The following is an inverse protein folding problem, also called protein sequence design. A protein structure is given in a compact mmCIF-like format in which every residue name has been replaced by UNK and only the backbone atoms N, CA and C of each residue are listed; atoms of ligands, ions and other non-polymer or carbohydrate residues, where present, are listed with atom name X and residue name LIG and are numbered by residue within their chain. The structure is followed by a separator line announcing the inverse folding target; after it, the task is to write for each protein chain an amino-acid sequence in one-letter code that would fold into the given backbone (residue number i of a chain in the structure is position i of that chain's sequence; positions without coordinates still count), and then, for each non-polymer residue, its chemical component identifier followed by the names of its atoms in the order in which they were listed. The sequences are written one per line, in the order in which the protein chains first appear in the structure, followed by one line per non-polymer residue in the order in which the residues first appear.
data_IF_633302828323
#
_entry.id   IF_633302828323
#
_cell.length_a   1.000
_cell.length_b   1.000
_cell.length_c   1.000
_cell.angle_alpha   90.00
_cell.angle_beta   90.00
_cell.angle_gamma   90.00
#
_symmetry.space_group_name_H-M   'P 1'
#
loop_
_entity.id
_entity.type
_entity.pdbx_description
1 polymer ?
#
# COMPACT_ATOMS: atom_id res chain seq x y z
N UNK A 1 -1.31 -31.29 -23.11
CA UNK A 1 -0.34 -30.70 -22.17
C UNK A 1 -0.19 -29.19 -22.40
N UNK A 2 -0.89 -28.37 -21.35
CA UNK A 2 0.21 -27.35 -21.46
C UNK A 2 -0.35 -25.85 -21.42
N UNK A 3 -1.94 -25.90 -21.11
CA UNK A 3 -2.59 -24.33 -20.39
C UNK A 3 -2.44 -24.63 -18.82
N UNK A 4 -0.92 -24.56 -18.17
CA UNK A 4 -0.87 -24.96 -16.96
C UNK A 4 -1.66 -23.28 -16.11
N UNK A 5 -2.28 -23.06 -15.19
CA UNK A 5 -2.09 -22.63 -13.89
C UNK A 5 -2.22 -20.74 -14.21
N UNK A 6 -3.71 -20.31 -14.92
CA UNK A 6 -4.02 -19.59 -15.16
C UNK A 6 -5.39 -18.61 -13.70
N UNK A 7 -4.95 -19.64 -12.92
CA UNK A 7 -5.99 -18.82 -11.35
C UNK A 7 -5.06 -18.75 -10.56
N UNK A 8 -3.82 -18.07 -10.35
CA UNK A 8 -3.25 -17.54 -10.00
C UNK A 8 -4.05 -16.55 -8.91
N UNK A 9 -5.68 -16.47 -9.04
CA UNK A 9 -6.37 -15.57 -7.99
C UNK A 9 -6.62 -16.31 -6.91
N UNK A 10 -5.99 -17.01 -6.41
CA UNK A 10 -5.75 -17.96 -5.16
C UNK A 10 -4.17 -17.83 -4.21
N UNK A 11 -3.27 -17.07 -5.04
CA UNK A 11 -2.24 -16.77 -4.00
C UNK A 11 -2.35 -16.74 -2.97
N UNK A 12 -2.07 -17.16 -1.95
CA UNK A 12 -2.47 -16.45 -0.55
C UNK A 12 -1.82 -15.30 -0.38
N UNK A 13 -2.35 -13.88 -1.23
CA UNK A 13 -1.82 -12.76 -0.64
C UNK A 13 -0.87 -12.50 0.63
N UNK A 14 0.09 -12.52 0.38
CA UNK A 14 1.18 -12.55 1.39
C UNK A 14 0.96 -10.83 1.96
N UNK A 15 -0.34 -10.42 2.80
CA UNK A 15 -0.12 -9.58 3.25
C UNK A 15 0.35 -9.33 3.97
N UNK A 16 0.79 -9.81 4.89
CA UNK A 16 2.00 -9.52 6.09
C UNK A 16 3.38 -9.54 5.44
N UNK A 17 3.59 -9.87 4.50
CA UNK A 17 4.55 -9.30 3.75
C UNK A 17 4.72 -8.27 2.55
N UNK A 18 3.73 -7.90 2.41
CA UNK A 18 3.14 -6.50 1.46
C UNK A 18 2.79 -5.50 2.25
N UNK A 19 2.17 -5.93 3.54
CA UNK A 19 2.35 -4.52 4.90
C UNK A 19 3.24 -3.93 5.38
N UNK A 20 4.61 -5.20 5.29
CA UNK A 20 5.99 -4.94 5.73
C UNK A 20 6.51 -4.34 4.42
N UNK A 21 6.72 -4.27 3.52
CA UNK A 21 7.16 -3.62 2.07
C UNK A 21 6.31 -2.56 1.97
N UNK A 22 5.49 -2.32 2.46
CA UNK A 22 4.26 -0.93 2.33
C UNK A 22 4.78 -0.12 3.60
N UNK A 23 4.86 -0.59 4.63
CA UNK A 23 5.96 -0.05 5.51
C UNK A 23 7.21 0.88 5.50
N UNK A 24 8.11 0.24 4.90
CA UNK A 24 9.49 0.33 4.64
C UNK A 24 9.64 1.30 4.21
N UNK A 25 8.45 1.02 2.58
CA UNK A 25 7.83 2.01 1.78
C UNK A 25 7.69 3.23 1.72
N UNK A 26 6.55 3.47 3.18
CA UNK A 26 6.14 4.28 3.95
C UNK A 26 7.06 5.69 4.43
N UNK A 27 7.60 4.48 5.13
CA UNK A 27 9.10 5.34 5.54
C UNK A 27 10.11 6.16 4.74
N UNK A 28 10.05 5.47 3.58
CA UNK A 28 11.13 6.56 2.46
C UNK A 28 10.26 7.49 2.20
N UNK A 29 9.17 7.64 2.34
CA UNK A 29 8.10 8.82 2.11
C UNK A 29 7.70 8.26 0.43
N UNK A 30 7.63 7.17 -0.10
CA UNK A 30 6.61 6.44 -1.09
C UNK A 30 5.55 6.96 -0.95
N UNK A 31 4.66 7.85 -1.70
CA UNK A 31 3.30 8.20 -1.67
C UNK A 31 2.18 6.89 -1.80
N UNK A 32 2.97 6.21 -2.87
CA UNK A 32 1.70 5.06 -3.16
C UNK A 32 1.95 4.13 -2.46
N UNK A 33 3.12 4.10 -1.85
CA UNK A 33 3.22 3.16 -0.43
C UNK A 33 2.30 3.24 0.78
N UNK A 34 2.30 4.52 0.82
CA UNK A 34 1.64 4.96 1.87
C UNK A 34 -0.42 4.89 1.40
N UNK A 35 -0.45 5.26 0.70
CA UNK A 35 -1.76 4.88 -0.29
C UNK A 35 -2.19 3.58 0.25
N UNK A 36 -1.07 2.47 -0.26
CA UNK A 36 -1.75 1.15 0.03
C UNK A 36 -1.83 0.32 1.32
N UNK A 37 -0.97 1.45 2.23
CA UNK A 37 -1.07 0.63 3.54
C UNK A 37 -1.98 1.58 4.50
N UNK A 38 -2.70 2.42 4.16
CA UNK A 38 -3.37 3.01 4.78
C UNK A 38 -5.00 2.42 4.15
N UNK A 39 -5.15 1.66 2.83
CA UNK A 39 -5.95 1.14 1.93
C UNK A 39 -6.37 -0.72 3.46
N UNK A 40 -4.85 -1.01 3.25
CA UNK A 40 -5.15 -2.13 3.98
C UNK A 40 -5.04 -2.07 5.71
N UNK A 41 -4.86 -1.00 5.99
CA UNK A 41 -5.60 -0.56 7.99
C UNK A 41 -7.50 -0.06 7.53
N UNK A 42 -7.40 0.55 6.98
CA UNK A 42 -8.96 0.75 6.78
C UNK A 42 -9.54 -0.76 5.99
N UNK A 43 -9.45 -1.66 5.87
CA UNK A 43 -9.71 -3.02 5.23
C UNK A 43 -9.55 -4.26 6.11
N UNK A 44 -8.82 -3.98 7.28
CA UNK A 44 -8.05 -5.02 7.64
C UNK A 44 -7.29 -6.07 7.56
N UNK A 45 -6.79 -5.86 5.80
CA UNK A 45 -6.20 -6.84 5.67
C UNK A 45 -4.92 -7.06 5.66
N UNK A 46 -4.67 -8.46 6.41
CA UNK A 46 -3.15 -8.99 7.03
C UNK A 46 -2.75 -7.76 8.42
N UNK A 47 -3.65 -7.31 8.89
CA UNK A 47 -3.33 -6.14 9.93
C UNK A 47 -4.90 -5.72 10.44
N UNK A 48 -4.81 -5.59 11.87
CA UNK A 48 -6.27 -5.29 12.08
C UNK A 48 -6.80 -3.94 11.68
N UNK A 49 -7.53 -3.80 11.77
CA UNK A 49 -8.13 -2.66 10.86
C UNK A 49 -8.04 -1.55 11.85
N UNK A 50 -7.55 -0.48 11.43
CA UNK A 50 -7.89 0.73 12.21
C UNK A 50 -7.80 2.07 11.37
N UNK A 51 -8.83 2.56 11.45
CA UNK A 51 -9.37 3.68 10.87
C UNK A 51 -8.62 4.70 10.89
N UNK A 52 -8.13 5.11 12.67
CA UNK A 52 -7.20 6.05 12.98
C UNK A 52 -5.84 6.19 12.16
N UNK A 53 -5.08 4.75 11.84
CA UNK A 53 -3.98 4.93 11.50
C UNK A 53 -3.93 5.02 9.91
N UNK A 54 -5.22 4.50 9.20
CA UNK A 54 -5.18 4.82 7.83
C UNK A 54 -6.10 6.00 7.43
N UNK A 55 -6.72 6.63 8.14
CA UNK A 55 -6.68 8.43 7.56
C UNK A 55 -5.10 8.72 7.99
N UNK A 56 -4.70 8.64 9.21
CA UNK A 56 -3.14 9.50 9.26
C UNK A 56 -2.06 8.95 7.77
N UNK A 57 -1.62 7.68 7.69
CA UNK A 57 -1.28 7.48 6.54
C UNK A 57 -1.98 7.61 5.16
N UNK A 58 -2.75 7.63 4.57
CA UNK A 58 -3.60 7.98 3.69
C UNK A 58 -3.39 9.74 3.30
N UNK A 59 -3.18 10.33 4.61
CA UNK A 59 -2.97 12.00 4.56
C UNK A 59 -1.79 12.32 4.32
N UNK A 60 -1.05 11.70 4.53
CA UNK A 60 0.70 11.49 4.22
C UNK A 60 0.72 11.29 3.11
N UNK A 61 0.17 10.23 2.44
CA UNK A 61 0.09 10.06 1.02
C UNK A 61 -0.09 11.33 0.10
N UNK A 62 -1.57 11.85 0.33
CA UNK A 62 -1.79 13.03 -0.54
C UNK A 62 -0.97 13.42 -0.15
N UNK A 63 0.36 13.87 0.80
CA UNK A 63 1.08 15.32 0.90
C UNK A 63 2.23 15.12 0.16
N UNK A 64 2.97 13.77 0.16
CA UNK A 64 3.95 13.27 -0.43
C UNK A 64 4.01 13.29 -1.81
N UNK A 65 2.40 12.79 -2.23
CA UNK A 65 2.25 12.55 -3.71
C UNK A 65 1.48 14.11 -4.22
N UNK A 66 1.56 14.52 -3.64
CA UNK A 66 1.16 16.35 -4.42
C UNK A 66 2.60 16.61 -4.15
N UNK A 67 3.96 16.65 -3.33
CA UNK A 67 5.35 17.09 -3.32
C UNK A 67 6.02 16.40 -5.00
N UNK A 68 5.87 15.19 -4.72
CA UNK A 68 6.13 14.10 -5.75
C UNK A 68 5.63 14.58 -7.07
N UNK A 69 4.35 14.98 -7.41
CA UNK A 69 3.60 15.38 -8.50
C UNK A 69 3.92 16.86 -8.72
N UNK A 70 4.00 17.86 -8.25
CA UNK A 70 5.31 19.21 -8.19
C UNK A 70 6.50 18.80 -8.45
N UNK A 71 7.19 17.54 -8.26
CA UNK A 71 8.61 17.80 -8.42
C UNK A 71 9.00 17.54 -9.98
N UNK A 72 7.81 16.68 -10.40
CA UNK A 72 7.70 16.74 -12.18
C UNK A 72 7.47 17.61 -12.84
N UNK A 73 7.85 18.79 -12.47
CA UNK A 73 7.49 19.99 -13.49
C UNK A 73 9.20 21.27 -13.57
N UNK A 74 9.57 20.25 -13.52
CA UNK A 74 11.02 21.28 -13.34
C UNK A 74 11.76 20.50 -14.54
#
# INVERSE_FOLDING_TARGET
MGEFYYEGKNAPRDLPHALNYFEQASLQGHAQAQYQLGLMFSRGEGVQANNIQAYIVLKMAAVNGSEDALYRRR
#
